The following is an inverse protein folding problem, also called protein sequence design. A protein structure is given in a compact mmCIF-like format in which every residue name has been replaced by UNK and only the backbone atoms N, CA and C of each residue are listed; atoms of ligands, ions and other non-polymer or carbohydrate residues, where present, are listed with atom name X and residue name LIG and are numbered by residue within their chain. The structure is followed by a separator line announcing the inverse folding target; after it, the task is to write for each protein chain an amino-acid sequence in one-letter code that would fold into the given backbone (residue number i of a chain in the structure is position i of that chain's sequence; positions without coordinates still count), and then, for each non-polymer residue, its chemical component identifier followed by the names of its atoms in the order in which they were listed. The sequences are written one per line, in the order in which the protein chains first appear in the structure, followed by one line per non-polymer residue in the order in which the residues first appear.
data_IF_740567669120
#
_entry.id   IF_740567669120
#
_cell.length_a   1.000
_cell.length_b   1.000
_cell.length_c   1.000
_cell.angle_alpha   90.00
_cell.angle_beta   90.00
_cell.angle_gamma   90.00
#
_symmetry.space_group_name_H-M   'P 1'
#
loop_
_entity.id
_entity.type
_entity.pdbx_description
1 polymer ?
#
# COMPACT_ATOMS: atom_id res chain seq x y z
N UNK A 1 4.38 -5.23 -2.13
CA UNK A 1 4.78 -4.01 -2.62
C UNK A 1 5.34 -3.05 -1.36
N UNK A 2 4.90 -2.15 -0.16
CA UNK A 2 5.40 -1.66 0.57
C UNK A 2 6.63 -2.39 1.25
N UNK A 3 7.09 -3.97 1.02
CA UNK A 3 7.97 -4.17 1.66
C UNK A 3 8.99 -4.16 0.73
N UNK A 4 8.60 -3.94 -0.71
CA UNK A 4 9.30 -4.32 -1.49
C UNK A 4 10.40 -2.72 -2.23
N UNK A 5 9.67 -1.83 -1.20
CA UNK A 5 9.80 -0.20 -1.51
C UNK A 5 9.39 0.02 -2.47
N UNK A 6 7.85 -0.71 -3.38
CA UNK A 6 7.49 -0.36 -4.38
C UNK A 6 6.10 0.33 -4.27
N UNK A 7 5.51 0.75 -3.36
CA UNK A 7 4.06 1.44 -3.20
C UNK A 7 3.95 2.24 -3.94
N UNK A 8 4.54 3.27 -3.78
CA UNK A 8 4.78 4.55 -4.21
C UNK A 8 5.25 4.79 -5.51
N UNK A 9 6.15 4.07 -6.05
CA UNK A 9 6.21 4.19 -7.37
C UNK A 9 5.19 3.27 -8.43
N UNK A 10 5.09 2.21 -7.88
CA UNK A 10 3.58 1.79 -8.73
C UNK A 10 1.54 2.07 -8.22
N UNK A 11 1.50 2.85 -7.50
CA UNK A 11 0.67 3.33 -7.20
C UNK A 11 0.62 4.86 -6.88
N UNK A 12 0.31 5.70 -8.22
CA UNK A 12 0.70 6.89 -8.57
C UNK A 12 0.18 8.01 -7.98
N UNK A 13 -0.70 7.55 -6.52
CA UNK A 13 -1.21 9.02 -5.53
C UNK A 13 -1.72 8.28 -3.97
N UNK A 14 -0.58 7.40 -3.63
CA UNK A 14 -0.50 7.59 -2.36
C UNK A 14 -1.99 6.58 -1.81
N UNK A 15 -2.51 6.00 -2.85
CA UNK A 15 -4.06 5.55 -2.72
C UNK A 15 -3.66 3.63 -1.82
N UNK A 16 -4.77 2.97 -2.54
CA UNK A 16 -4.57 2.02 -2.71
C UNK A 16 -4.84 0.83 -3.61
N UNK A 17 -4.02 -0.31 -3.74
CA UNK A 17 -4.53 -1.37 -5.01
C UNK A 17 -6.12 -1.06 -5.28
N UNK A 18 -6.67 -0.78 -6.35
CA UNK A 18 -8.15 -1.43 -6.49
C UNK A 18 -8.40 -2.21 -6.71
N UNK A 19 -9.59 -2.58 -6.59
CA UNK A 19 -10.13 -3.91 -6.30
C UNK A 19 -9.80 -5.05 -7.85
N UNK A 20 -9.67 -5.98 -7.55
CA UNK A 20 -9.02 -7.18 -8.42
C UNK A 20 -7.45 -6.39 -8.64
N UNK A 21 -7.21 -5.85 -8.11
CA UNK A 21 -5.76 -5.27 -8.56
C UNK A 21 -4.61 -6.92 -8.10
N UNK A 22 -3.89 -7.16 -9.05
CA UNK A 22 -3.30 -8.20 -8.56
C UNK A 22 -1.07 -7.74 -8.73
N UNK A 23 0.05 -8.71 -8.30
CA UNK A 23 0.47 -8.55 -8.51
C UNK A 23 1.50 -9.71 -8.65
N UNK A 24 1.63 -10.23 -9.70
CA UNK A 24 2.05 -11.76 -9.97
C UNK A 24 4.14 -11.62 -10.15
N UNK A 25 4.28 -12.53 -9.67
CA UNK A 25 5.69 -12.61 -9.24
C UNK A 25 6.24 -13.91 -9.98
N UNK A 26 6.49 -13.98 -11.63
CA UNK A 26 7.39 -15.17 -12.19
C UNK A 26 8.57 -15.28 -11.74
N UNK A 27 8.74 -16.22 -11.67
CA UNK A 27 10.57 -16.98 -11.36
C UNK A 27 11.05 -17.64 -13.28
N UNK A 28 11.76 -17.24 -13.55
CA UNK A 28 12.61 -18.13 -14.65
C UNK A 28 13.85 -18.56 -14.84
N UNK A 29 14.05 -19.60 -15.86
CA UNK A 29 15.06 -20.18 -15.97
C UNK A 29 15.26 -19.47 -16.59
N UNK A 30 16.78 -18.45 -17.02
CA UNK A 30 17.31 -17.63 -17.84
C UNK A 30 18.63 -18.07 -18.38
N UNK A 31 19.40 -17.66 -19.49
CA UNK A 31 21.04 -17.92 -18.88
C UNK A 31 21.68 -17.67 -18.72
N UNK A 32 21.26 -16.84 -17.64
CA UNK A 32 22.22 -16.43 -16.74
C UNK A 32 21.59 -16.51 -15.35
N UNK A 33 20.89 -17.73 -14.81
CA UNK A 33 20.88 -17.95 -14.04
C UNK A 33 18.74 -17.77 -13.46
N UNK A 34 18.28 -17.69 -12.18
CA UNK A 34 17.12 -17.82 -12.29
C UNK A 34 16.68 -16.32 -11.78
N UNK A 35 16.00 -15.50 -12.91
CA UNK A 35 15.50 -14.38 -13.27
C UNK A 35 14.33 -14.23 -12.14
N UNK A 36 13.60 -13.15 -11.81
CA UNK A 36 12.14 -12.63 -11.42
C UNK A 36 11.67 -11.59 -12.27
N UNK A 37 10.47 -11.49 -12.92
CA UNK A 37 9.88 -11.02 -13.11
C UNK A 37 8.58 -11.03 -12.69
N UNK A 38 8.17 -9.35 -12.62
CA UNK A 38 7.44 -8.75 -12.08
C UNK A 38 6.41 -7.89 -12.11
N UNK A 39 4.74 -8.83 -12.67
CA UNK A 39 4.01 -7.32 -13.10
C UNK A 39 3.12 -7.00 -12.37
N UNK A 40 2.52 -6.06 -12.62
CA UNK A 40 0.99 -5.65 -12.11
C UNK A 40 -0.01 -5.34 -13.13
N UNK A 41 -1.23 -5.74 -12.35
CA UNK A 41 -2.77 -5.55 -12.78
C UNK A 41 -3.46 -4.87 -12.23
N UNK A 42 -4.19 -3.69 -12.99
CA UNK A 42 -4.55 -2.60 -12.12
C UNK A 42 -5.40 -2.32 -10.97
N UNK A 43 -6.63 -3.26 -12.11
CA UNK A 43 -8.24 -3.66 -12.19
C UNK A 43 -8.82 -4.36 -12.74
N UNK A 44 -10.06 -4.81 -12.46
CA UNK A 44 -10.87 -5.28 -13.56
C UNK A 44 -11.02 -5.14 -14.88
N UNK A 45 -10.68 -3.34 -15.51
CA UNK A 45 -11.03 -3.16 -16.58
C UNK A 45 -9.84 -3.45 -17.53
N UNK A 46 -8.39 -3.23 -16.98
CA UNK A 46 -7.21 -3.59 -17.82
C UNK A 46 -7.12 -4.89 -17.81
N UNK A 47 -6.98 -5.14 -19.49
CA UNK A 47 -6.43 -6.16 -20.15
C UNK A 47 -5.17 -6.57 -20.16
N UNK A 48 -3.89 -5.61 -20.08
CA UNK A 48 -2.67 -5.88 -20.18
C UNK A 48 -2.21 -5.90 -18.57
N UNK A 49 -0.68 -6.35 -18.14
CA UNK A 49 -0.50 -6.80 -17.40
C UNK A 49 1.39 -5.78 -17.72
N UNK A 50 1.41 -4.77 -16.37
CA UNK A 50 2.26 -3.59 -16.41
C UNK A 50 3.62 -4.41 -15.78
N UNK A 51 4.54 -4.18 -16.56
CA UNK A 51 6.04 -4.90 -15.85
C UNK A 51 6.52 -3.50 -15.45
N UNK A 52 6.50 -4.42 -14.00
CA UNK A 52 7.06 -3.45 -12.58
C UNK A 52 7.97 -3.93 -12.09
N UNK A 53 9.29 -4.67 -12.65
CA UNK A 53 10.21 -5.09 -12.29
C UNK A 53 11.31 -4.26 -11.58
N UNK A 54 11.47 -3.47 -12.28
CA UNK A 54 12.69 -1.98 -12.26
C UNK A 54 11.95 -1.15 -11.26
N UNK A 55 10.85 -1.14 -10.67
CA UNK A 55 10.01 -0.65 -10.08
C UNK A 55 10.45 -1.05 -8.04
N UNK A 56 11.27 -2.16 -8.25
CA UNK A 56 11.11 -3.05 -7.20
C UNK A 56 12.64 -2.89 -6.42
N UNK A 57 12.57 -2.99 -5.38
CA UNK A 57 13.88 -2.15 -4.63
C UNK A 57 15.12 -3.60 -5.09
N UNK A 58 16.31 -2.83 -5.02
CA UNK A 58 17.31 -3.21 -5.69
C UNK A 58 17.09 -4.03 -6.99
N UNK A 59 15.71 -3.90 -7.75
CA UNK A 59 16.70 -4.90 -9.18
C UNK A 59 16.82 -4.05 -10.18
N UNK A 60 15.95 -2.63 -10.19
CA UNK A 60 16.98 -2.30 -10.61
C UNK A 60 18.30 -1.88 -11.90
N UNK A 61 18.98 -2.77 -10.94
CA UNK A 61 20.73 -2.01 -10.82
C UNK A 61 20.95 -3.79 -10.88
N UNK A 62 19.89 -4.68 -10.30
CA UNK A 62 20.46 -6.25 -11.21
C UNK A 62 19.79 -6.82 -12.04
N UNK A 63 19.37 -6.27 -13.17
CA UNK A 63 18.41 -6.43 -14.11
C UNK A 63 19.26 -6.86 -15.46
N UNK A 64 19.05 -8.16 -16.25
CA UNK A 64 19.99 -8.49 -16.91
C UNK A 64 19.27 -7.52 -18.46
N UNK A 65 20.12 -7.61 -19.78
CA UNK A 65 19.40 -7.05 -20.95
C UNK A 65 17.91 -7.13 -21.82
N UNK A 66 17.68 -8.27 -20.74
CA UNK A 66 15.93 -8.52 -21.08
C UNK A 66 15.18 -8.09 -20.16
N UNK A 67 15.39 -7.59 -19.40
CA UNK A 67 14.81 -6.95 -18.12
C UNK A 67 14.14 -8.49 -16.90
N UNK A 68 14.94 -8.82 -16.55
CA UNK A 68 15.18 -9.81 -15.78
C UNK A 68 16.10 -9.64 -14.84
N UNK A 69 15.31 -9.77 -13.25
CA UNK A 69 16.28 -9.05 -11.85
C UNK A 69 16.58 -10.13 -11.54
N UNK A 70 17.76 -10.40 -11.15
CA UNK A 70 18.84 -11.71 -10.79
C UNK A 70 17.82 -12.06 -9.34
N UNK A 71 17.68 -13.29 -9.37
CA UNK A 71 16.66 -13.91 -8.49
C UNK A 71 17.58 -13.66 -7.02
N UNK A 72 18.98 -14.18 -7.24
CA UNK A 72 19.74 -14.52 -6.01
C UNK A 72 20.13 -12.81 -5.11
N UNK A 73 20.42 -11.85 -6.12
CA UNK A 73 19.98 -10.82 -5.50
C UNK A 73 18.87 -10.10 -4.94
N UNK A 74 18.08 -10.06 -5.57
CA UNK A 74 16.55 -9.95 -4.65
C UNK A 74 16.45 -10.88 -3.42
N UNK A 75 16.33 -12.15 -3.75
CA UNK A 75 16.40 -12.78 -1.88
C UNK A 75 17.45 -12.30 -1.20
N UNK A 76 18.60 -12.12 -1.58
CA UNK A 76 19.47 -11.59 -0.84
C UNK A 76 19.32 -10.32 0.29
N UNK A 77 18.86 -9.25 -0.52
CA UNK A 77 18.74 -7.83 -0.43
C UNK A 77 17.22 -8.39 0.84
N UNK A 78 16.55 -9.38 0.02
CA UNK A 78 14.71 -9.11 0.47
C UNK A 78 14.83 -9.77 1.82
N UNK A 79 16.00 -10.33 2.44
CA UNK A 79 16.06 -10.65 3.72
C UNK A 79 15.96 -10.13 4.80
N UNK A 80 16.49 -9.09 4.40
CA UNK A 80 16.31 -7.73 5.28
C UNK A 80 14.76 -6.97 5.96
N UNK A 81 13.65 -8.17 4.94
CA UNK A 81 12.04 -7.64 5.13
C UNK A 81 11.50 -8.79 5.58
N UNK A 82 12.25 -9.64 6.13
CA UNK A 82 12.39 -11.55 7.00
C UNK A 82 11.55 -11.16 8.12
N UNK A 83 10.80 -11.34 8.47
CA UNK A 83 10.41 -10.89 9.94
C UNK A 83 10.85 -11.62 11.08
N UNK A 84 11.61 -13.53 10.56
CA UNK A 84 12.01 -13.69 11.69
C UNK A 84 11.23 -14.68 12.37
N UNK A 85 10.96 -14.18 13.59
CA UNK A 85 10.54 -15.33 14.33
C UNK A 85 8.78 -13.99 14.82
N UNK A 86 7.97 -14.30 13.82
CA UNK A 86 6.37 -13.37 13.75
C UNK A 86 5.87 -13.25 15.14
N UNK A 87 5.92 -14.75 16.19
CA UNK A 87 5.07 -14.73 17.48
C UNK A 87 5.66 -14.02 18.60
N UNK A 88 6.79 -13.21 18.45
CA UNK A 88 7.71 -12.76 19.13
C UNK A 88 7.54 -11.02 18.95
N UNK A 89 7.20 -11.13 17.59
CA UNK A 89 6.55 -9.43 16.85
C UNK A 89 5.00 -9.68 17.14
N UNK A 90 4.07 -10.19 16.93
CA UNK A 90 2.62 -10.30 17.72
C UNK A 90 2.53 -9.76 18.92
N UNK A 91 3.84 -10.81 20.05
CA UNK A 91 3.38 -9.96 21.52
C UNK A 91 3.47 -8.87 21.90
N UNK A 92 4.98 -8.10 21.01
CA UNK A 92 5.04 -6.95 21.23
C UNK A 92 3.83 -6.06 20.56
N UNK A 93 2.94 -6.57 20.52
CA UNK A 93 1.99 -5.80 19.49
C UNK A 93 0.32 -6.28 20.29
N UNK A 94 0.61 -5.33 21.50
CA UNK A 94 -1.23 -4.85 21.93
C UNK A 94 -2.20 -4.16 21.13
N UNK A 95 -2.88 -4.76 20.25
CA UNK A 95 -3.68 -4.55 19.05
C UNK A 95 -4.60 -4.24 19.96
N UNK A 96 -5.02 -2.96 19.88
CA UNK A 96 -6.04 -2.67 20.48
C UNK A 96 -7.73 -3.07 20.19
N UNK A 97 -8.07 -3.79 19.33
CA UNK A 97 -9.01 -4.38 18.52
C UNK A 97 -8.16 -5.16 17.31
N UNK A 98 -8.87 -6.41 17.35
CA UNK A 98 -8.89 -7.09 15.94
C UNK A 98 -9.72 -7.18 15.62
N UNK A 99 -11.02 -6.78 16.51
CA UNK A 99 -12.05 -7.25 15.76
C UNK A 99 -12.54 -6.51 14.52
N UNK A 100 -11.88 -5.83 13.13
CA UNK A 100 -12.37 -5.75 12.01
C UNK A 100 -13.64 -6.61 11.58
N UNK A 101 -14.86 -5.77 11.74
CA UNK A 101 -16.33 -6.11 10.97
C UNK A 101 -16.49 -5.79 9.80
N UNK A 102 -16.22 -6.62 8.60
CA UNK A 102 -16.82 -5.26 7.47
C UNK A 102 -18.05 -5.10 7.27
N UNK A 103 -18.61 -5.57 8.22
CA UNK A 103 -20.31 -5.16 8.25
C UNK A 103 -20.48 -4.19 9.20
N UNK A 104 -19.71 -3.99 10.48
CA UNK A 104 -20.19 -3.16 11.31
C UNK A 104 -19.69 -1.62 10.49
N UNK A 105 -21.07 -0.79 10.50
CA UNK A 105 -20.96 0.55 10.01
C UNK A 105 -20.50 1.42 11.31
N UNK A 106 -19.32 1.63 10.56
CA UNK A 106 -17.98 2.75 11.55
C UNK A 106 -19.06 4.07 11.97
N UNK A 107 -19.34 3.79 13.01
CA UNK A 107 -20.52 5.20 13.95
C UNK A 107 -19.36 6.09 13.97
N UNK A 108 -19.80 6.75 13.17
CA UNK A 108 -19.02 8.39 13.11
C UNK A 108 -18.16 8.86 13.72
N UNK A 109 -16.97 9.19 14.76
CA UNK A 109 -16.77 9.93 15.73
C UNK A 109 -17.67 11.26 15.50
N UNK A 110 -18.55 11.42 16.58
CA UNK A 110 -19.51 12.46 16.65
C UNK A 110 -18.16 13.67 17.06
N UNK A 111 -18.38 14.78 15.98
CA UNK A 111 -17.48 15.79 15.86
C UNK A 111 -18.58 16.51 16.33
N UNK A 112 -17.95 16.72 17.97
CA UNK A 112 -18.33 17.58 19.13
C UNK A 112 -17.79 19.07 18.80
N UNK A 113 -18.25 19.87 17.54
CA UNK A 113 -18.12 20.94 17.15
C UNK A 113 -19.01 21.90 18.74
N UNK A 114 -17.76 22.00 19.45
CA UNK A 114 -18.12 23.14 20.16
C UNK A 114 -17.85 24.49 19.54
N UNK A 115 -19.03 25.16 19.44
CA UNK A 115 -19.59 25.83 19.04
C UNK A 115 -19.22 27.08 20.36
N UNK A 116 -18.12 27.84 20.40
CA UNK A 116 -17.82 28.93 21.31
C UNK A 116 -18.86 29.79 21.25
N UNK A 117 -19.26 30.90 22.80
CA UNK A 117 -20.37 31.26 22.33
C UNK A 117 -19.77 32.99 21.90
N UNK A 118 -18.50 33.37 21.22
CA UNK A 118 -18.91 34.36 20.40
C UNK A 118 -19.50 34.32 18.93
N UNK A 119 -19.33 32.94 18.60
CA UNK A 119 -20.30 32.74 17.20
C UNK A 119 -21.86 33.55 17.28
N UNK A 120 -22.65 32.94 18.56
CA UNK A 120 -23.67 33.36 18.30
C UNK A 120 -24.62 34.22 18.46
N UNK A 121 -23.51 35.58 19.00
CA UNK A 121 -23.73 36.56 19.08
C UNK A 121 -24.08 37.32 17.98
N UNK A 122 -22.72 37.10 16.76
CA UNK A 122 -23.02 37.77 15.40
C UNK A 122 -24.51 37.48 14.69
N UNK A 123 -25.14 36.02 14.71
CA UNK A 123 -25.74 35.73 13.74
C UNK A 123 -27.17 36.03 14.29
N UNK A 124 -27.65 36.88 15.61
CA UNK A 124 -28.60 37.59 15.99
C UNK A 124 -28.84 38.67 15.62
N UNK A 125 -27.82 39.57 15.12
CA UNK A 125 -27.47 40.99 14.79
C UNK A 125 -28.16 41.56 13.76
N UNK A 126 -28.67 40.91 12.90
CA UNK A 126 -29.14 40.87 11.43
C UNK A 126 -30.32 40.93 11.34
N UNK A 127 -31.58 40.84 12.10
CA UNK A 127 -32.47 41.20 12.00
C UNK A 127 -33.16 42.77 11.93
N UNK A 128 -33.20 43.36 10.53
CA UNK A 128 -33.88 44.97 10.61
C UNK A 128 -35.53 44.53 11.43
N UNK A 129 -35.85 45.58 12.42
CA UNK A 129 -37.20 45.87 12.62
C UNK A 129 -37.60 47.14 11.88
N UNK A 130 -39.17 47.02 12.19
CA UNK A 130 -39.71 46.91 10.86
C UNK A 130 -39.42 48.07 9.98
#
# INVERSE_FOLDING_TARGET
MCTLDAKQKILVSDGYPKYSAAMFFELWNTTNGPGLKVYYHRNFTEEQLEDVTNLLDHCSENMDSNGFCNYNEFRTNGIAYYPGNENKLCEDTKSKKTFFNPDENETKATSTVIVSFPALILLLSQVPIP
#
